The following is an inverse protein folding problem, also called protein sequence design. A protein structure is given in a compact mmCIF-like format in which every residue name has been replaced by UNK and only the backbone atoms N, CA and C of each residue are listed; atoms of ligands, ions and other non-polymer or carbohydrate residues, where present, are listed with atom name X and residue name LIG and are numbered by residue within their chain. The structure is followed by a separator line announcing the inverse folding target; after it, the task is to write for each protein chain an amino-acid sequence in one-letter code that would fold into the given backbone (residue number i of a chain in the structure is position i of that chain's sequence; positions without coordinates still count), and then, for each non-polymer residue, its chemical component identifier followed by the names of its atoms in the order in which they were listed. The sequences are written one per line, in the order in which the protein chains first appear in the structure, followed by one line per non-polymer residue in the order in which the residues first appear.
data_IF_628391197299
#
_entry.id   IF_628391197299
#
_cell.length_a   1.000
_cell.length_b   1.000
_cell.length_c   1.000
_cell.angle_alpha   90.00
_cell.angle_beta   90.00
_cell.angle_gamma   90.00
#
_symmetry.space_group_name_H-M   'P 1'
#
loop_
_entity.id
_entity.type
_entity.pdbx_description
1 polymer ?
#
# COMPACT_ATOMS: atom_id res chain seq x y z
N UNK A 1 -24.22 -9.88 10.79
CA UNK A 1 -24.20 -10.59 12.11
C UNK A 1 -23.54 -9.74 12.71
N UNK A 2 -23.85 -9.36 14.22
CA UNK A 2 -23.80 -9.07 14.91
C UNK A 2 -22.48 -9.70 15.68
N UNK A 3 -21.45 -8.92 15.57
CA UNK A 3 -20.33 -9.83 16.76
C UNK A 3 -20.69 -9.81 17.84
N UNK A 4 -20.65 -11.16 18.52
CA UNK A 4 -20.58 -11.58 20.19
C UNK A 4 -20.14 -10.75 20.87
N UNK A 5 -20.25 -10.05 21.86
CA UNK A 5 -19.40 -9.79 23.02
C UNK A 5 -18.28 -10.39 23.09
N UNK A 6 -17.19 -9.66 23.25
CA UNK A 6 -15.98 -10.81 24.17
C UNK A 6 -16.22 -11.53 24.64
N UNK A 7 -16.88 -11.36 25.67
CA UNK A 7 -17.10 -12.06 27.48
C UNK A 7 -18.54 -12.94 26.57
N UNK A 8 -19.01 -12.95 25.93
CA UNK A 8 -19.90 -14.12 25.77
C UNK A 8 -19.26 -15.35 24.68
N UNK A 9 -18.50 -15.22 23.71
CA UNK A 9 -17.51 -15.86 22.85
C UNK A 9 -16.48 -16.61 24.25
N UNK A 10 -15.93 -15.85 25.29
CA UNK A 10 -15.62 -16.86 26.13
C UNK A 10 -16.17 -17.69 27.06
N UNK A 11 -17.51 -17.30 27.67
CA UNK A 11 -18.30 -17.86 28.05
C UNK A 11 -18.77 -19.08 27.35
N UNK A 12 -19.04 -19.24 25.97
CA UNK A 12 -19.31 -20.04 25.08
C UNK A 12 -18.07 -21.48 25.50
N UNK A 13 -16.79 -20.89 25.08
CA UNK A 13 -15.63 -21.41 25.36
C UNK A 13 -15.73 -22.38 26.53
N UNK A 14 -15.84 -21.76 27.67
CA UNK A 14 -15.88 -22.54 28.68
C UNK A 14 -17.07 -23.22 29.66
N UNK A 15 -18.48 -23.38 28.53
CA UNK A 15 -19.06 -24.00 28.99
C UNK A 15 -19.11 -24.96 28.04
N UNK A 16 -18.81 -25.05 26.62
CA UNK A 16 -18.37 -26.19 26.31
C UNK A 16 -17.40 -27.17 26.51
N UNK A 17 -16.19 -26.60 27.13
CA UNK A 17 -15.33 -27.34 28.14
C UNK A 17 -15.75 -27.77 29.79
N UNK A 18 -17.08 -26.96 30.07
CA UNK A 18 -17.78 -28.04 31.23
C UNK A 18 -18.29 -28.88 30.73
N UNK A 19 -19.36 -28.48 29.57
CA UNK A 19 -20.02 -29.69 28.92
C UNK A 19 -19.57 -30.69 28.93
N UNK A 20 -18.01 -30.62 28.35
CA UNK A 20 -17.45 -32.01 28.14
C UNK A 20 -16.89 -32.74 29.54
N UNK A 21 -16.93 -31.86 30.28
CA UNK A 21 -15.87 -32.40 31.40
C UNK A 21 -17.79 -33.21 32.01
N UNK A 22 -18.32 -32.80 32.52
CA UNK A 22 -19.59 -32.71 32.94
C UNK A 22 -20.05 -34.14 31.95
N UNK A 23 -19.98 -34.16 30.89
CA UNK A 23 -20.93 -35.66 30.25
C UNK A 23 -19.99 -36.66 30.03
N UNK A 24 -18.47 -36.66 31.07
CA UNK A 24 -17.40 -37.84 30.74
C UNK A 24 -17.52 -37.96 32.63
N UNK A 25 -17.88 -36.98 33.56
CA UNK A 25 -18.03 -37.53 34.52
C UNK A 25 -19.45 -37.97 34.72
N UNK A 26 -20.84 -37.62 34.04
CA UNK A 26 -22.23 -37.94 34.58
C UNK A 26 -22.07 -39.43 33.97
N UNK A 27 -21.40 -39.66 32.22
CA UNK A 27 -22.09 -40.64 31.58
C UNK A 27 -20.94 -41.86 31.73
N UNK A 28 -20.06 -41.87 32.45
CA UNK A 28 -18.84 -43.00 32.16
C UNK A 28 -17.85 -43.06 33.43
N UNK A 29 -18.59 -42.31 34.96
CA UNK A 29 -17.79 -42.67 36.03
C UNK A 29 -17.93 -44.16 36.89
N UNK A 30 -17.03 -45.12 36.63
CA UNK A 30 -15.40 -44.81 36.29
C UNK A 30 -15.34 -45.16 35.00
N UNK A 31 -14.04 -44.69 34.45
CA UNK A 31 -14.04 -44.22 32.82
C UNK A 31 -13.68 -45.33 32.46
N UNK A 32 -14.49 -46.54 31.77
CA UNK A 32 -14.37 -47.54 31.23
C UNK A 32 -14.95 -47.36 29.62
N UNK A 33 -13.61 -47.14 29.36
CA UNK A 33 -13.39 -47.05 27.09
C UNK A 33 -13.93 -47.77 26.66
N UNK A 34 -14.36 -49.12 27.11
CA UNK A 34 -15.47 -50.01 26.75
C UNK A 34 -16.73 -50.46 26.81
N UNK A 35 -17.09 -49.28 27.75
CA UNK A 35 -18.93 -49.21 27.47
C UNK A 35 -19.35 -47.81 27.36
N UNK A 36 -18.65 -46.91 26.58
CA UNK A 36 -18.70 -45.86 26.26
C UNK A 36 -20.60 -45.71 25.58
N UNK A 37 -21.10 -44.42 26.75
CA UNK A 37 -22.54 -44.57 26.75
C UNK A 37 -23.10 -43.58 25.33
N UNK A 38 -23.90 -44.29 24.26
CA UNK A 38 -23.87 -43.12 23.28
C UNK A 38 -24.58 -41.79 23.47
N UNK A 39 -24.76 -41.33 24.97
CA UNK A 39 -25.17 -40.17 25.67
C UNK A 39 -23.94 -39.10 25.14
N UNK A 40 -23.41 -40.25 26.12
CA UNK A 40 -21.95 -39.21 26.24
C UNK A 40 -20.96 -38.78 25.26
N UNK A 41 -20.98 -39.27 24.22
CA UNK A 41 -20.09 -39.79 22.74
C UNK A 41 -20.99 -38.62 22.30
N UNK A 42 -22.47 -38.27 22.31
CA UNK A 42 -23.18 -37.21 21.34
C UNK A 42 -23.02 -35.76 21.90
N UNK A 43 -22.65 -35.59 23.25
CA UNK A 43 -22.21 -34.48 23.71
C UNK A 43 -20.85 -34.00 23.99
N UNK A 44 -19.55 -35.31 23.86
CA UNK A 44 -18.77 -34.88 23.24
C UNK A 44 -18.32 -33.91 21.88
N UNK A 45 -19.30 -34.91 21.05
CA UNK A 45 -19.06 -34.39 19.43
C UNK A 45 -19.69 -32.97 18.88
N UNK A 46 -20.68 -33.19 19.78
CA UNK A 46 -21.57 -31.61 19.69
C UNK A 46 -20.78 -30.35 20.33
N UNK A 47 -20.10 -30.85 21.60
CA UNK A 47 -18.89 -30.12 22.44
C UNK A 47 -17.80 -29.73 21.46
N UNK A 48 -17.43 -30.92 20.97
CA UNK A 48 -16.15 -30.71 19.50
C UNK A 48 -16.55 -29.81 18.52
N UNK A 49 -17.97 -29.95 17.82
CA UNK A 49 -18.01 -29.30 16.70
C UNK A 49 -18.22 -27.63 17.09
N UNK A 50 -19.11 -27.74 18.12
CA UNK A 50 -19.13 -26.12 18.62
C UNK A 50 -17.69 -25.19 18.90
N UNK A 51 -16.92 -25.83 19.06
CA UNK A 51 -15.56 -25.90 19.14
C UNK A 51 -14.83 -25.46 18.19
N UNK A 52 -15.03 -26.29 17.32
CA UNK A 52 -14.35 -25.94 15.86
C UNK A 52 -15.09 -25.04 15.20
N UNK A 53 -16.63 -24.96 14.82
CA UNK A 53 -17.10 -24.04 14.12
C UNK A 53 -16.42 -22.61 14.66
N UNK A 54 -16.44 -22.57 15.97
CA UNK A 54 -16.07 -21.47 16.46
C UNK A 54 -14.78 -20.87 16.44
N UNK A 55 -13.44 -22.16 16.59
CA UNK A 55 -12.32 -21.62 16.06
C UNK A 55 -12.12 -21.22 14.61
N UNK A 56 -12.71 -21.97 13.47
CA UNK A 56 -12.79 -21.31 12.11
C UNK A 56 -13.52 -19.89 11.70
N UNK A 57 -14.56 -19.30 12.60
CA UNK A 57 -15.08 -18.20 12.37
C UNK A 57 -13.86 -17.57 13.21
N UNK A 58 -13.38 -17.64 13.90
CA UNK A 58 -12.43 -16.61 14.57
C UNK A 58 -11.90 -16.68 13.19
N UNK A 59 -10.56 -17.39 12.41
CA UNK A 59 -9.88 -17.19 11.43
C UNK A 59 -10.23 -16.83 10.39
N UNK A 60 -11.63 -17.61 10.31
CA UNK A 60 -12.69 -16.52 8.92
C UNK A 60 -12.89 -14.74 9.69
N UNK A 61 -12.51 -14.63 10.45
CA UNK A 61 -12.48 -13.00 10.84
C UNK A 61 -11.35 -12.08 10.96
N UNK A 62 -10.19 -12.53 10.84
CA UNK A 62 -8.94 -12.26 11.09
C UNK A 62 -8.43 -12.06 9.68
N UNK A 63 -8.92 -13.36 8.97
CA UNK A 63 -8.95 -13.40 7.34
C UNK A 63 -9.08 -12.35 6.34
N UNK A 64 -10.84 -12.20 7.14
CA UNK A 64 -11.39 -10.84 6.37
C UNK A 64 -10.47 -9.42 6.61
N UNK A 65 -10.51 -9.50 7.83
CA UNK A 65 -10.41 -7.94 8.42
C UNK A 65 -8.82 -7.91 7.18
N UNK A 66 -8.03 -9.00 7.40
CA UNK A 66 -6.68 -8.88 6.35
C UNK A 66 -6.57 -8.80 4.74
N UNK A 67 -7.44 -9.35 4.66
CA UNK A 67 -7.54 -9.59 3.32
C UNK A 67 -8.18 -7.72 3.19
N UNK A 68 -9.32 -7.10 4.11
CA UNK A 68 -10.04 -6.04 3.45
C UNK A 68 -8.90 -5.04 4.17
N UNK A 69 -7.56 -5.06 4.69
CA UNK A 69 -6.71 -3.78 4.68
C UNK A 69 -6.09 -3.87 3.33
N UNK A 70 -5.52 -5.20 3.14
CA UNK A 70 -4.38 -5.36 1.87
C UNK A 70 -5.58 -4.79 0.48
N UNK A 71 -6.81 -5.03 0.39
CA UNK A 71 -7.69 -4.49 -0.39
C UNK A 71 -7.60 -3.19 -0.43
N UNK A 72 -7.80 -2.55 0.61
CA UNK A 72 -7.55 -0.94 0.71
C UNK A 72 -6.42 -0.63 0.43
N UNK A 73 -5.28 -0.96 0.30
CA UNK A 73 -4.10 -0.71 0.10
C UNK A 73 -3.47 -0.55 -1.54
N UNK A 74 -4.34 -2.06 -2.10
CA UNK A 74 -4.05 -2.07 -3.47
C UNK A 74 -5.25 -0.91 -4.42
N UNK A 75 -6.47 -0.12 -3.52
CA UNK A 75 -7.14 0.52 -4.34
C UNK A 75 -6.17 2.26 -4.40
N UNK A 76 -5.43 1.84 -3.15
CA UNK A 76 -4.32 3.12 -3.06
C UNK A 76 -3.61 3.28 -3.57
N UNK A 77 -3.07 2.10 -3.73
CA UNK A 77 -1.89 2.41 -5.48
C UNK A 77 -2.61 2.12 -6.63
N UNK A 78 -3.63 1.77 -6.65
CA UNK A 78 -4.43 1.91 -8.01
C UNK A 78 -4.69 3.69 -8.37
N UNK A 79 -5.06 4.10 -7.36
CA UNK A 79 -5.44 5.58 -7.00
C UNK A 79 -3.81 6.77 -7.93
N UNK A 80 -3.01 6.09 -7.24
CA UNK A 80 -1.66 6.72 -7.57
C UNK A 80 -1.14 6.50 -8.50
N UNK A 81 -1.40 5.17 -9.13
CA UNK A 81 -1.18 5.12 -10.53
C UNK A 81 -2.05 5.63 -11.48
N UNK A 82 -3.19 6.04 -11.29
CA UNK A 82 -4.09 6.91 -12.23
C UNK A 82 -3.41 8.27 -11.91
N UNK A 83 -3.05 9.09 -11.10
CA UNK A 83 -2.31 10.27 -10.51
C UNK A 83 -1.31 10.47 -11.24
N UNK A 84 -0.05 9.58 -11.25
CA UNK A 84 0.82 9.01 -11.93
C UNK A 84 0.92 8.79 -13.11
N UNK A 85 0.73 9.23 -14.10
CA UNK A 85 -0.30 8.88 -15.57
C UNK A 85 0.79 8.55 -16.51
N UNK A 86 0.52 8.07 -17.27
CA UNK A 86 1.15 7.73 -18.05
C UNK A 86 2.45 8.23 -18.97
N UNK A 87 1.78 9.93 -18.72
CA UNK A 87 1.89 10.66 -19.05
C UNK A 87 3.46 11.30 -18.44
N UNK A 88 3.47 11.20 -16.86
CA UNK A 88 4.53 11.12 -16.10
C UNK A 88 5.46 9.74 -16.39
N UNK A 89 5.53 9.22 -16.32
CA UNK A 89 6.18 7.74 -16.68
C UNK A 89 6.85 7.97 -17.84
N UNK A 90 6.53 8.75 -19.09
CA UNK A 90 6.88 8.74 -20.06
C UNK A 90 7.95 9.84 -20.10
N UNK A 91 7.70 10.74 -19.44
CA UNK A 91 8.48 12.03 -19.26
C UNK A 91 9.98 11.73 -18.01
N UNK A 92 9.34 10.93 -17.51
CA UNK A 92 10.58 10.73 -16.24
C UNK A 92 11.72 9.76 -16.91
N UNK A 93 10.92 8.40 -17.55
CA UNK A 93 11.76 7.96 -18.62
C UNK A 93 12.36 7.93 -19.33
N UNK A 94 12.23 8.68 -20.42
CA UNK A 94 12.26 9.05 -22.21
C UNK A 94 12.36 10.59 -22.35
N UNK A 95 12.38 11.28 -21.21
CA UNK A 95 12.05 13.10 -21.46
C UNK A 95 13.68 13.41 -20.85
N UNK A 96 14.74 13.39 -21.61
CA UNK A 96 16.12 14.44 -21.12
C UNK A 96 15.33 15.55 -20.62
N UNK A 97 15.22 16.49 -19.96
CA UNK A 97 15.38 17.80 -19.36
C UNK A 97 15.28 18.53 -20.45
N UNK A 98 15.00 19.10 -21.18
CA UNK A 98 14.81 19.91 -22.07
C UNK A 98 15.00 21.59 -21.65
N UNK A 99 15.72 22.17 -22.91
CA UNK A 99 16.09 23.43 -22.61
C UNK A 99 14.87 24.56 -21.97
N UNK A 100 13.45 23.59 -22.86
CA UNK A 100 12.18 24.40 -22.85
C UNK A 100 11.58 23.36 -22.25
N UNK A 101 10.59 23.29 -21.56
CA UNK A 101 9.77 21.91 -21.27
C UNK A 101 8.02 22.61 -20.85
N UNK A 102 7.25 21.26 -21.12
CA UNK A 102 5.69 22.44 -20.56
C UNK A 102 5.76 22.40 -19.14
N UNK A 103 4.80 23.45 -18.77
CA UNK A 103 4.64 23.98 -17.46
C UNK A 103 3.83 22.43 -16.65
N UNK A 104 3.20 21.55 -16.94
CA UNK A 104 2.62 20.30 -16.58
C UNK A 104 3.09 19.28 -16.48
N UNK A 105 4.64 19.20 -17.50
CA UNK A 105 5.25 18.18 -17.44
C UNK A 105 5.37 17.36 -16.15
N UNK A 106 5.44 17.87 -15.00
CA UNK A 106 5.52 17.19 -13.77
C UNK A 106 4.60 17.49 -12.85
N UNK A 107 3.30 17.21 -13.56
CA UNK A 107 2.25 18.58 -12.67
C UNK A 107 1.57 16.50 -11.85
N UNK A 108 1.88 15.41 -12.42
CA UNK A 108 1.37 14.55 -11.95
C UNK A 108 2.53 13.82 -10.62
N UNK A 109 3.70 14.12 -10.38
CA UNK A 109 4.82 14.76 -9.63
C UNK A 109 4.22 15.30 -8.52
N UNK A 110 3.48 16.47 -8.72
CA UNK A 110 3.59 17.48 -7.71
C UNK A 110 2.19 17.52 -7.09
N UNK A 111 1.30 16.81 -8.03
CA UNK A 111 -0.47 16.35 -7.30
C UNK A 111 0.09 15.23 -6.33
N UNK A 112 1.13 14.26 -6.38
CA UNK A 112 1.60 13.06 -6.09
C UNK A 112 1.30 13.54 -4.72
N UNK A 113 2.77 14.68 -4.65
CA UNK A 113 3.18 14.76 -3.39
C UNK A 113 2.18 15.82 -2.37
N UNK A 114 1.68 16.67 -3.12
CA UNK A 114 0.25 17.06 -2.24
C UNK A 114 -1.06 16.34 -1.70
N UNK A 115 -0.93 15.29 -2.38
CA UNK A 115 -1.75 14.23 -1.53
C UNK A 115 -0.78 12.92 -0.48
N UNK A 116 0.65 13.70 -0.45
CA UNK A 116 1.21 13.12 0.40
C UNK A 116 1.41 14.05 1.62
N UNK A 117 1.60 14.82 1.73
CA UNK A 117 1.40 16.06 3.07
C UNK A 117 0.04 16.20 3.31
N UNK A 118 -1.16 15.89 2.70
CA UNK A 118 -2.21 15.98 3.07
C UNK A 118 -2.44 14.50 3.94
N UNK A 119 -1.90 13.35 3.72
CA UNK A 119 -1.53 12.57 4.46
C UNK A 119 -3.13 10.96 3.91
N UNK A 120 -2.90 11.78 2.86
CA UNK A 120 -4.35 11.06 2.08
C UNK A 120 -4.41 9.37 1.72
N UNK A 121 -2.91 8.48 1.33
CA UNK A 121 -2.71 7.23 1.39
C UNK A 121 -1.88 7.24 2.11
N UNK A 122 -2.10 6.72 3.38
CA UNK A 122 -1.00 5.97 4.47
C UNK A 122 -1.46 4.81 3.98
N UNK A 123 -0.51 3.81 3.92
CA UNK A 123 -0.37 2.32 4.15
C UNK A 123 -0.98 1.31 5.34
N UNK A 124 -1.42 0.52 5.07
CA UNK A 124 -1.37 -0.24 6.22
C UNK A 124 -0.24 -1.01 6.28
N UNK A 125 0.35 -1.51 4.98
CA UNK A 125 1.82 -2.53 4.70
C UNK A 125 3.01 -1.60 5.12
N UNK A 126 4.00 -2.08 6.78
CA UNK A 126 4.55 -1.10 6.54
C UNK A 126 6.04 -1.01 5.50
N UNK A 127 6.32 -2.14 5.08
CA UNK A 127 7.06 -2.07 3.78
C UNK A 127 6.79 -1.41 2.86
N UNK A 128 5.70 -1.02 1.90
CA UNK A 128 4.90 -0.46 1.02
C UNK A 128 4.64 1.40 1.50
N UNK A 129 4.57 1.37 2.81
CA UNK A 129 4.45 2.83 3.40
C UNK A 129 5.89 3.39 3.17
N UNK A 130 7.06 2.96 3.77
CA UNK A 130 8.26 3.41 3.58
C UNK A 130 8.35 3.51 2.68
N UNK A 131 8.27 2.55 1.47
CA UNK A 131 9.15 2.49 -0.11
C UNK A 131 8.01 3.73 -1.21
N UNK A 132 6.63 4.23 -0.27
CA UNK A 132 6.06 5.32 -0.62
C UNK A 132 6.75 6.57 -0.39
N UNK A 133 6.76 6.70 1.22
CA UNK A 133 7.64 8.09 1.65
C UNK A 133 8.94 7.72 1.12
N UNK A 134 9.64 6.97 1.10
CA UNK A 134 11.19 7.36 0.23
C UNK A 134 11.10 7.76 -1.46
N UNK A 135 10.24 7.53 -2.09
CA UNK A 135 9.37 7.93 -3.43
C UNK A 135 9.36 9.14 -3.19
N UNK A 136 8.37 10.06 -2.33
CA UNK A 136 7.82 10.89 -2.38
C UNK A 136 8.95 11.97 -1.90
N UNK A 137 9.91 11.70 -1.13
CA UNK A 137 10.99 12.85 -0.60
C UNK A 137 11.89 12.76 -2.00
N UNK A 138 12.07 11.80 -2.39
CA UNK A 138 13.03 12.08 -3.33
C UNK A 138 12.53 12.79 -4.65
N UNK A 139 11.12 12.80 -4.80
CA UNK A 139 10.19 13.51 -5.38
C UNK A 139 9.90 14.80 -5.42
N UNK A 140 10.39 15.24 -4.10
CA UNK A 140 10.17 16.53 -3.81
C UNK A 140 11.59 17.16 -3.66
N UNK A 141 12.60 16.46 -3.51
CA UNK A 141 14.14 17.14 -3.74
C UNK A 141 13.82 17.48 -5.04
N UNK A 142 13.48 16.54 -5.96
CA UNK A 142 14.01 16.66 -7.88
C UNK A 142 13.14 17.87 -8.00
N UNK A 143 11.61 17.90 -7.70
CA UNK A 143 10.60 19.28 -8.07
C UNK A 143 11.72 20.30 -7.44
N UNK A 144 11.96 20.37 -5.99
CA UNK A 144 12.60 21.49 -5.82
C UNK A 144 14.06 22.32 -6.56
N UNK A 145 14.44 21.18 -7.14
CA UNK A 145 16.34 20.76 -7.69
C UNK A 145 15.60 21.75 -9.44
N UNK A 146 14.78 21.02 -9.56
CA UNK A 146 14.13 21.34 -10.97
C UNK A 146 13.41 22.82 -11.10
N UNK A 147 12.74 23.50 -10.16
CA UNK A 147 12.00 24.66 -9.82
C UNK A 147 13.14 26.02 -9.74
N UNK A 148 14.06 25.12 -9.45
CA UNK A 148 15.57 26.27 -8.56
C UNK A 148 16.63 26.39 -9.93
N UNK A 149 16.50 26.07 -11.22
CA UNK A 149 17.11 26.38 -12.25
C UNK A 149 16.01 26.85 -13.54
N UNK A 150 14.85 26.16 -13.05
CA UNK A 150 13.57 26.80 -14.54
C UNK A 150 12.97 27.67 -13.91
N UNK A 151 12.56 28.64 -14.49
CA UNK A 151 11.19 29.44 -14.65
C UNK A 151 10.04 29.25 -15.21
N UNK A 152 8.92 29.11 -14.39
CA UNK A 152 7.36 29.10 -15.39
C UNK A 152 6.84 30.10 -16.18
N UNK A 153 6.82 30.43 -17.23
CA UNK A 153 6.36 31.29 -18.22
C UNK A 153 5.42 31.74 -18.56
N UNK A 154 4.38 32.54 -18.60
CA UNK A 154 3.22 32.74 -18.65
C UNK A 154 2.71 32.36 -19.73
N UNK A 155 3.11 31.58 -21.02
CA UNK A 155 2.97 31.44 -22.18
C UNK A 155 2.80 29.33 -21.99
N UNK A 156 2.35 29.17 -20.59
CA UNK A 156 1.89 27.61 -20.64
C UNK A 156 3.54 26.69 -20.47
N UNK A 157 4.95 27.54 -21.04
CA UNK A 157 6.31 27.04 -21.11
C UNK A 157 6.75 27.42 -19.93
N UNK A 158 7.60 26.35 -19.51
CA UNK A 158 9.07 26.90 -18.73
C UNK A 158 10.69 26.90 -19.41
N UNK A 159 11.38 27.64 -18.89
CA UNK A 159 12.61 27.46 -18.97
C UNK A 159 13.52 28.31 -18.44
N UNK A 160 14.69 27.95 -18.35
CA UNK A 160 15.83 28.40 -17.61
C UNK A 160 16.21 29.27 -18.33
N UNK A 161 16.58 29.82 -18.89
CA UNK A 161 16.51 30.84 -20.41
C UNK A 161 15.83 32.05 -19.65
N UNK A 162 16.44 33.81 -19.78
CA UNK A 162 15.76 34.69 -19.09
C UNK A 162 14.81 34.93 -20.12
N UNK A 163 13.56 35.33 -19.87
CA UNK A 163 12.61 35.33 -20.42
C UNK A 163 12.78 37.08 -21.72
N UNK A 164 13.60 37.48 -21.61
CA UNK A 164 14.05 38.78 -22.41
C UNK A 164 14.68 38.06 -24.03
N UNK A 165 15.54 36.98 -23.55
CA UNK A 165 15.70 35.74 -24.68
C UNK A 165 17.24 36.75 -24.68
N UNK A 166 18.01 37.44 -24.01
CA UNK A 166 19.62 37.83 -23.50
C UNK A 166 20.40 36.30 -23.76
N UNK A 167 21.26 36.47 -23.95
CA UNK A 167 22.90 35.36 -24.41
C UNK A 167 23.20 35.69 -22.95
N UNK A 168 23.34 34.37 -22.28
CA UNK A 168 23.99 33.94 -20.60
C UNK A 168 25.47 34.22 -20.85
N UNK A 169 26.10 33.96 -19.90
CA UNK A 169 27.29 34.10 -20.16
C UNK A 169 27.69 32.32 -20.02
N UNK A 170 29.10 32.21 -20.23
CA UNK A 170 29.37 30.97 -20.52
C UNK A 170 29.12 30.05 -19.25
N UNK A 171 30.06 30.41 -18.01
CA UNK A 171 29.65 29.92 -16.64
C UNK A 171 28.49 29.50 -16.37
N UNK A 172 27.31 30.71 -16.70
CA UNK A 172 25.93 30.54 -16.24
C UNK A 172 25.49 29.03 -17.11
N UNK A 173 25.88 29.08 -18.31
CA UNK A 173 25.39 28.28 -18.98
C UNK A 173 25.81 26.66 -19.26
N UNK A 174 27.31 26.42 -18.54
CA UNK A 174 27.62 25.65 -18.36
C UNK A 174 27.14 24.66 -17.17
N UNK A 175 26.94 25.70 -15.78
CA UNK A 175 26.36 25.24 -14.28
C UNK A 175 25.32 24.55 -14.45
N UNK A 176 24.17 25.55 -15.49
CA UNK A 176 22.85 25.14 -15.93
C UNK A 176 22.59 23.50 -16.58
N UNK A 177 23.78 23.46 -17.92
CA UNK A 177 23.71 22.11 -17.66
C UNK A 177 24.31 20.79 -17.52
N UNK A 178 25.25 21.17 -16.25
CA UNK A 178 25.93 20.25 -15.25
C UNK A 178 24.38 19.97 -14.56
N UNK A 179 23.92 20.85 -14.05
CA UNK A 179 22.47 20.56 -13.04
C UNK A 179 21.08 20.09 -14.22
N UNK A 180 21.27 19.91 -15.22
CA UNK A 180 20.23 19.29 -15.94
C UNK A 180 20.64 17.86 -16.31
N UNK A 181 22.07 17.20 -16.16
CA UNK A 181 22.36 16.20 -16.09
C UNK A 181 22.22 15.50 -15.13
N UNK A 182 22.85 16.42 -13.87
CA UNK A 182 22.26 15.81 -12.84
C UNK A 182 20.53 15.32 -12.59
N UNK A 183 19.75 16.29 -12.72
CA UNK A 183 18.84 16.20 -12.75
C UNK A 183 17.66 15.02 -13.83
N UNK A 184 18.35 15.01 -14.73
CA UNK A 184 18.27 13.55 -15.90
C UNK A 184 18.67 12.33 -15.05
N UNK A 185 19.66 12.23 -14.59
CA UNK A 185 19.97 11.09 -13.55
C UNK A 185 19.17 10.96 -12.34
N UNK A 186 18.73 11.56 -11.48
CA UNK A 186 17.84 12.10 -10.93
C UNK A 186 16.35 11.34 -11.08
N UNK A 187 15.73 11.88 -12.38
CA UNK A 187 14.77 11.52 -13.28
C UNK A 187 14.04 10.19 -13.65
N UNK A 188 15.67 9.18 -13.89
CA UNK A 188 16.01 8.01 -14.00
C UNK A 188 15.37 6.94 -13.23
N UNK A 189 16.36 7.95 -11.48
CA UNK A 189 16.85 6.95 -11.05
C UNK A 189 15.20 7.04 -10.10
N UNK A 190 14.27 8.04 -10.13
CA UNK A 190 12.67 8.72 -10.02
C UNK A 190 12.09 7.35 -10.62
N UNK A 191 11.95 7.20 -11.78
CA UNK A 191 11.35 5.63 -12.11
C UNK A 191 11.55 4.63 -12.15
N UNK A 192 12.93 4.60 -11.54
CA UNK A 192 13.32 3.13 -10.95
C UNK A 192 12.93 2.46 -9.65
N UNK A 193 12.69 4.14 -8.96
CA UNK A 193 12.36 4.19 -7.69
C UNK A 193 10.79 3.61 -7.30
N UNK A 194 10.02 4.61 -8.96
CA UNK A 194 8.45 4.07 -9.14
C UNK A 194 8.41 2.72 -9.50
N UNK A 195 8.71 2.38 -10.17
CA UNK A 195 8.88 0.69 -10.63
C UNK A 195 9.12 -0.38 -9.20
N UNK A 196 10.38 -0.05 -8.88
CA UNK A 196 10.54 -0.60 -7.51
C UNK A 196 9.53 -0.65 -6.02
N UNK A 197 8.54 0.35 -6.14
CA UNK A 197 7.46 0.52 -5.08
C UNK A 197 6.71 -0.18 -5.73
N UNK A 198 6.35 -0.50 -6.86
CA UNK A 198 4.86 -0.86 -7.71
C UNK A 198 5.38 -2.06 -7.80
N UNK A 199 6.41 -3.21 -7.81
CA UNK A 199 7.08 -4.72 -7.31
C UNK A 199 6.82 -4.78 -5.65
N UNK A 200 7.07 -4.18 -5.26
CA UNK A 200 7.40 -4.42 -4.27
C UNK A 200 6.02 -4.66 -3.65
N UNK A 201 4.91 -3.54 -3.97
CA UNK A 201 3.97 -3.47 -3.61
C UNK A 201 3.02 -4.70 -4.21
N UNK A 202 3.09 -4.77 -5.57
CA UNK A 202 2.95 -6.41 -5.96
C UNK A 202 3.37 -7.67 -5.11
N UNK A 203 4.30 -7.90 -4.63
CA UNK A 203 4.35 -8.89 -4.17
C UNK A 203 4.07 -8.50 -2.93
N UNK A 204 3.83 -7.78 -1.79
CA UNK A 204 3.53 -7.87 -0.55
C UNK A 204 2.00 -7.89 -0.29
N UNK A 205 1.10 -7.42 -1.61
CA UNK A 205 -0.51 -7.37 -1.49
C UNK A 205 -0.90 -8.29 -2.60
N UNK A 206 0.07 -9.38 -2.85
CA UNK A 206 -0.16 -10.28 -3.83
C UNK A 206 -1.76 -11.33 -3.12
N UNK A 207 -2.13 -10.89 -1.93
CA UNK A 207 -2.84 -12.10 -1.26
C UNK A 207 -4.18 -11.34 -1.13
N UNK A 208 -4.28 -9.98 -1.59
CA UNK A 208 -5.23 -9.43 -1.74
C UNK A 208 -6.32 -9.83 -3.04
N UNK A 209 -7.71 -9.83 -2.68
CA UNK A 209 -9.37 -10.14 -3.40
C UNK A 209 -8.75 -8.83 -4.87
N UNK A 210 -8.29 -7.71 -4.74
CA UNK A 210 -8.58 -7.03 -6.22
C UNK A 210 -6.76 -7.00 -6.03
N UNK A 211 -6.82 -7.16 -7.87
CA UNK A 211 -5.33 -6.59 -8.07
C UNK A 211 -4.99 -5.23 -8.42
N UNK A 212 -3.76 -5.17 -8.27
CA UNK A 212 -2.91 -3.74 -8.89
C UNK A 212 -2.87 -4.27 -10.36
N UNK A 213 -3.30 -2.47 -10.61
CA UNK A 213 -3.67 -2.72 -11.98
C UNK A 213 -2.46 -2.19 -12.86
N UNK A 214 -2.34 -3.23 -13.80
CA UNK A 214 -0.67 -3.00 -14.27
C UNK A 214 -0.66 -1.12 -15.04
N UNK A 215 0.27 -1.28 -14.32
CA UNK A 215 1.05 0.15 -15.05
C UNK A 215 1.46 0.15 -16.59
N UNK A 216 1.04 0.44 -17.44
CA UNK A 216 1.01 0.21 -19.05
C UNK A 216 0.92 1.64 -19.38
#
# INVERSE_FOLDING_TARGET
MKSLPHYARNLAKIAAIIALMGSLVWGQWPIDLSKVSPGALLIFVAAFITWVSYELEDLSSVLKIQDRKMNEDVEKINSLIRIADKKQYYILRNNAIETTMQNDDYEGLSKLLDYYEDDIFPFNNRDVQAKYEEFCRDSEDFLNELMSIYNKGSNGWMTWRPDNGSWVSQDKYDYVMNKINELNIKSRNLNDSWISFLKLASKNLSGASISIERYK
#
